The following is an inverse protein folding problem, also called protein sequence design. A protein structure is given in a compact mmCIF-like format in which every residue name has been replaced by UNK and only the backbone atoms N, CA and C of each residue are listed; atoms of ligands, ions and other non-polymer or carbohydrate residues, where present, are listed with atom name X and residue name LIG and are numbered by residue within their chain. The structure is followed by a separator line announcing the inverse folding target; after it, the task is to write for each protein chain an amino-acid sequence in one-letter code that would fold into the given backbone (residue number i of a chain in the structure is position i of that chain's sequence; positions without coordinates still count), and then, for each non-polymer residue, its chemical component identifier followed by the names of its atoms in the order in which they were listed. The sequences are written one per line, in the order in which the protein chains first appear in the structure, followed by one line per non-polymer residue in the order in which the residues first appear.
data_IF_697252709579
#
_entry.id   IF_697252709579
#
_cell.length_a   1.000
_cell.length_b   1.000
_cell.length_c   1.000
_cell.angle_alpha   90.00
_cell.angle_beta   90.00
_cell.angle_gamma   90.00
#
_symmetry.space_group_name_H-M   'P 1'
#
loop_
_entity.id
_entity.type
_entity.pdbx_description
1 polymer ?
#
# COMPACT_ATOMS: atom_id res chain seq x y z
N UNK A 1 -6.89 -17.41 -18.53
CA UNK A 1 -4.99 -17.20 -19.30
C UNK A 1 -4.49 -17.34 -17.43
N UNK A 2 -3.52 -17.94 -17.58
CA UNK A 2 -2.46 -18.06 -15.99
C UNK A 2 -1.65 -17.34 -16.64
N UNK A 3 -1.17 -16.88 -17.93
CA UNK A 3 -0.21 -15.83 -17.90
C UNK A 3 -0.38 -14.11 -17.47
N UNK A 4 -1.65 -14.05 -17.16
CA UNK A 4 -2.17 -12.62 -17.20
C UNK A 4 -1.72 -12.52 -15.13
N UNK A 5 -1.23 -11.54 -15.27
CA UNK A 5 -1.02 -11.02 -13.92
C UNK A 5 -1.87 -10.14 -13.13
N UNK A 6 -1.99 -10.01 -11.88
CA UNK A 6 -3.24 -9.45 -11.13
C UNK A 6 -2.52 -8.33 -10.08
N UNK A 7 -2.71 -6.89 -10.18
CA UNK A 7 -2.10 -6.34 -9.14
C UNK A 7 -3.57 -5.68 -8.91
N UNK A 8 -2.74 -5.43 -7.34
CA UNK A 8 -4.40 -4.83 -6.46
C UNK A 8 -3.68 -3.71 -5.61
N UNK A 9 -3.95 -2.75 -4.92
CA UNK A 9 -3.50 -1.49 -4.09
C UNK A 9 -4.34 -1.61 -3.43
N UNK A 10 -3.88 -1.75 -2.10
CA UNK A 10 -4.49 -1.66 -0.91
C UNK A 10 -3.99 -0.56 0.47
N UNK A 11 -4.78 0.17 0.70
CA UNK A 11 -4.60 0.79 1.78
C UNK A 11 -4.04 0.61 3.06
N UNK A 12 -2.93 1.25 4.14
CA UNK A 12 -3.14 0.40 5.19
C UNK A 12 -4.06 0.28 6.14
N UNK A 13 -4.47 1.07 6.23
CA UNK A 13 -6.00 1.26 6.82
C UNK A 13 -7.49 0.23 6.64
N UNK A 14 -7.02 0.11 5.15
CA UNK A 14 -8.26 -1.04 4.37
C UNK A 14 -7.55 -2.41 4.52
N UNK A 15 -6.69 -2.56 5.29
CA UNK A 15 -6.26 -3.72 5.67
C UNK A 15 -6.99 -4.11 7.04
N UNK A 16 -7.48 -3.46 8.05
CA UNK A 16 -8.11 -3.45 9.38
C UNK A 16 -9.51 -4.54 8.39
N UNK A 17 -9.95 -4.36 7.13
CA UNK A 17 -11.28 -5.13 6.92
C UNK A 17 -10.85 -6.70 7.22
N UNK A 18 -11.88 -6.93 7.51
CA UNK A 18 -11.72 -8.84 7.57
C UNK A 18 -11.85 -9.55 6.14
N UNK A 19 -12.43 -9.08 5.20
CA UNK A 19 -12.38 -9.51 3.46
C UNK A 19 -11.01 -9.76 2.89
N UNK A 20 -10.50 -9.04 3.54
CA UNK A 20 -8.51 -8.65 2.82
C UNK A 20 -7.71 -10.33 3.47
N UNK A 21 -8.12 -10.37 4.54
CA UNK A 21 -7.78 -11.08 5.31
C UNK A 21 -7.97 -12.64 5.29
N UNK A 22 -9.47 -12.87 4.97
CA UNK A 22 -10.05 -14.01 4.04
C UNK A 22 -9.69 -13.66 2.70
N UNK A 23 -9.89 -12.84 1.77
CA UNK A 23 -8.55 -12.81 0.36
C UNK A 23 -7.55 -13.25 0.43
N UNK A 24 -6.68 -12.84 1.38
CA UNK A 24 -5.26 -13.53 1.65
C UNK A 24 -5.20 -14.99 1.92
N UNK A 25 -6.13 -15.54 2.70
CA UNK A 25 -6.09 -17.00 2.93
C UNK A 25 -6.47 -17.76 1.36
N UNK A 26 -7.47 -16.96 0.99
CA UNK A 26 -7.64 -17.94 -0.17
C UNK A 26 -6.97 -17.97 -1.46
N UNK A 27 -6.38 -16.79 -1.73
CA UNK A 27 -5.36 -16.82 -2.35
C UNK A 27 -3.81 -17.62 -2.29
N UNK A 28 -3.37 -17.92 -0.97
CA UNK A 28 -2.67 -18.47 -0.32
C UNK A 28 -2.79 -19.93 -0.75
N UNK A 29 -4.02 -20.17 -0.49
CA UNK A 29 -4.53 -21.47 -1.09
C UNK A 29 -4.83 -22.20 -2.30
N UNK A 30 -5.10 -21.05 -3.07
CA UNK A 30 -5.08 -21.44 -4.62
C UNK A 30 -3.55 -21.28 -5.17
N UNK A 31 -2.90 -20.93 -4.43
CA UNK A 31 -1.38 -20.68 -4.81
C UNK A 31 -1.33 -19.90 -6.14
N UNK A 32 -2.29 -18.16 -5.51
CA UNK A 32 -2.14 -17.67 -7.14
C UNK A 32 -0.77 -16.63 -7.01
N UNK A 33 -0.03 -17.31 -7.70
CA UNK A 33 1.56 -16.79 -8.15
C UNK A 33 1.28 -15.81 -8.77
N UNK A 34 0.39 -15.59 -9.52
CA UNK A 34 0.41 -13.89 -10.21
C UNK A 34 -0.56 -13.36 -9.62
N UNK A 35 -1.18 -13.46 -8.46
CA UNK A 35 -1.43 -11.82 -7.60
C UNK A 35 -0.25 -10.93 -6.95
N UNK A 36 -0.35 -9.83 -6.90
CA UNK A 36 0.54 -9.12 -6.36
C UNK A 36 -0.49 -8.01 -5.71
N UNK A 37 -0.33 -7.91 -4.21
CA UNK A 37 -0.53 -6.79 -3.75
C UNK A 37 0.55 -5.94 -3.29
N UNK A 38 -0.11 -4.66 -3.80
CA UNK A 38 0.55 -3.34 -3.14
C UNK A 38 -0.11 -2.64 -1.53
N UNK A 39 0.52 -3.02 -0.60
CA UNK A 39 0.08 -2.13 0.71
C UNK A 39 0.73 -1.14 0.43
N UNK A 40 -0.40 0.39 0.38
CA UNK A 40 -0.12 2.19 0.45
C UNK A 40 0.14 2.15 1.86
N UNK A 41 1.31 1.96 2.38
CA UNK A 41 1.72 2.06 4.04
C UNK A 41 1.85 3.43 4.28
N UNK A 42 0.98 4.57 4.28
CA UNK A 42 1.15 5.81 4.70
C UNK A 42 1.55 6.22 6.12
N UNK A 43 0.65 5.35 6.57
CA UNK A 43 0.13 4.80 8.40
C UNK A 43 -0.74 6.34 8.36
N UNK A 44 -1.62 6.55 7.59
CA UNK A 44 -2.68 7.64 7.76
C UNK A 44 -3.95 7.02 7.15
N UNK A 45 -4.97 6.77 8.15
CA UNK A 45 -6.61 6.72 7.51
C UNK A 45 -7.49 7.82 7.99
N UNK A 46 -8.47 7.45 7.66
CA UNK A 46 -9.94 8.13 7.81
C UNK A 46 -9.89 8.72 8.84
N UNK A 47 -9.29 8.41 9.83
CA UNK A 47 -9.86 8.56 11.33
C UNK A 47 -8.23 9.11 11.59
N UNK A 48 -7.36 9.26 11.06
CA UNK A 48 -6.01 9.48 11.67
C UNK A 48 -5.11 8.43 11.56
N UNK A 49 -3.72 8.46 12.40
CA UNK A 49 -2.76 7.92 12.17
C UNK A 49 -3.00 6.09 12.50
N UNK A 50 -3.11 5.54 11.72
CA UNK A 50 -2.80 4.24 12.01
C UNK A 50 -2.69 3.23 13.39
N UNK A 51 -1.77 4.18 14.03
CA UNK A 51 -1.21 3.65 15.06
C UNK A 51 -2.21 3.73 16.27
N UNK A 52 -3.12 5.02 15.98
CA UNK A 52 -4.21 5.69 17.10
C UNK A 52 -5.47 5.08 17.10
N UNK A 53 -5.75 4.63 15.80
CA UNK A 53 -6.75 4.10 15.10
C UNK A 53 -7.75 2.61 15.44
N UNK A 54 -6.49 1.97 14.86
CA UNK A 54 -6.49 0.15 14.44
C UNK A 54 -5.20 0.07 14.40
N UNK A 55 -3.72 -0.36 14.82
CA UNK A 55 -2.59 -0.40 14.47
C UNK A 55 -2.67 -1.77 13.45
N UNK A 56 -2.05 -1.95 12.20
CA UNK A 56 -2.02 -2.65 11.37
C UNK A 56 -0.80 -3.82 11.87
N UNK A 57 0.24 -3.37 12.54
CA UNK A 57 1.58 -3.97 12.97
C UNK A 57 1.45 -5.25 13.59
N UNK A 58 2.26 -5.81 13.26
CA UNK A 58 3.10 -5.94 12.64
C UNK A 58 2.68 -6.40 11.53
N UNK A 59 2.55 -5.38 10.21
CA UNK A 59 2.30 -5.76 8.75
C UNK A 59 2.64 -6.89 7.59
N UNK A 60 4.12 -6.94 7.91
CA UNK A 60 4.90 -7.67 6.97
C UNK A 60 4.72 -9.27 7.68
N UNK A 61 4.85 -9.57 8.87
CA UNK A 61 4.72 -10.51 9.36
C UNK A 61 2.96 -11.39 9.52
N UNK A 62 2.45 -10.57 8.98
CA UNK A 62 0.79 -10.49 9.25
C UNK A 62 0.78 -11.36 7.58
N UNK A 63 1.25 -10.84 7.08
CA UNK A 63 1.20 -11.22 5.53
C UNK A 63 1.95 -12.07 5.26
N UNK A 64 2.97 -12.40 5.90
CA UNK A 64 3.85 -13.40 5.74
C UNK A 64 2.87 -14.95 6.29
N UNK A 65 2.55 -14.47 7.30
CA UNK A 65 1.81 -15.84 8.16
C UNK A 65 0.82 -16.04 7.11
N UNK A 66 0.17 -15.43 7.05
CA UNK A 66 -0.61 -15.64 5.39
C UNK A 66 -0.72 -16.29 4.79
N UNK A 67 0.79 -16.79 3.99
CA UNK A 67 1.36 -17.39 2.93
C UNK A 67 1.47 -16.56 2.33
N UNK A 68 1.98 -15.32 2.02
CA UNK A 68 2.80 -14.65 0.79
C UNK A 68 3.71 -14.72 0.91
N UNK A 69 4.86 -14.16 -0.23
CA UNK A 69 6.23 -13.61 -0.02
C UNK A 69 5.98 -12.00 -0.04
N UNK A 70 6.99 -11.30 0.99
CA UNK A 70 6.85 -10.55 0.87
C UNK A 70 7.74 -9.39 1.36
N UNK A 71 7.73 -8.93 0.89
CA UNK A 71 8.94 -7.51 0.42
C UNK A 71 8.76 -5.49 1.01
N UNK A 72 9.37 -5.35 1.49
CA UNK A 72 9.74 -3.79 2.02
C UNK A 72 9.79 -2.99 0.79
N UNK A 73 9.62 -1.73 0.43
CA UNK A 73 10.04 -1.34 -0.09
C UNK A 73 9.79 0.68 -0.10
N UNK A 74 10.36 0.91 -0.66
CA UNK A 74 10.41 2.56 -0.96
C UNK A 74 9.31 3.03 -1.97
N UNK A 75 8.11 3.34 -1.48
CA UNK A 75 7.03 3.44 -2.18
C UNK A 75 6.85 4.24 -3.20
N UNK A 76 8.21 5.43 -3.38
CA UNK A 76 8.05 6.53 -4.11
C UNK A 76 9.37 6.31 -4.93
N UNK A 77 10.07 5.46 -4.83
CA UNK A 77 11.32 4.83 -5.67
C UNK A 77 10.80 3.71 -6.50
N UNK A 78 10.33 4.54 -8.01
CA UNK A 78 10.13 3.81 -9.06
C UNK A 78 10.87 3.40 -9.88
N UNK A 79 12.23 2.77 -9.59
CA UNK A 79 13.25 2.58 -10.39
C UNK A 79 13.22 1.60 -9.31
N UNK A 80 13.43 1.39 -7.63
CA UNK A 80 12.91 -0.06 -7.13
C UNK A 80 11.71 -0.54 -7.50
N UNK A 81 10.62 -0.04 -7.67
CA UNK A 81 9.20 -0.70 -7.83
C UNK A 81 9.31 -1.45 -9.41
N UNK A 82 9.82 -0.97 -10.46
CA UNK A 82 10.26 -1.57 -11.92
C UNK A 82 11.54 -2.81 -11.60
N UNK A 83 12.43 -2.54 -10.79
CA UNK A 83 13.80 -3.69 -10.61
C UNK A 83 12.45 -4.69 -9.98
N UNK A 84 11.86 -4.83 -8.48
CA UNK A 84 11.35 -5.87 -7.94
C UNK A 84 9.85 -6.31 -8.76
N UNK A 85 9.02 -5.77 -9.87
CA UNK A 85 7.90 -6.49 -10.63
C UNK A 85 8.94 -7.14 -11.60
N UNK A 86 10.05 -6.51 -12.36
CA UNK A 86 10.76 -7.85 -13.24
C UNK A 86 11.15 -8.99 -12.41
N UNK A 87 11.07 -9.19 -11.07
CA UNK A 87 11.85 -10.42 -10.53
C UNK A 87 10.26 -11.21 -10.29
N UNK A 88 9.39 -10.73 -10.76
CA UNK A 88 8.31 -11.92 -10.38
C UNK A 88 8.24 -13.10 -11.35
N UNK A 89 7.56 -14.22 -10.35
CA UNK A 89 7.48 -14.35 -9.29
C UNK A 89 8.21 -15.11 -8.30
N UNK A 90 8.08 -14.00 -7.41
CA UNK A 90 9.64 -14.13 -6.64
C UNK A 90 9.34 -15.90 -5.79
N UNK A 91 8.19 -16.36 -5.79
CA UNK A 91 7.65 -18.14 -5.70
C UNK A 91 6.53 -18.82 -6.28
N UNK A 92 6.91 -19.07 -7.25
CA UNK A 92 5.76 -19.96 -8.15
C UNK A 92 4.77 -20.45 -7.41
N UNK A 93 4.52 -20.84 -6.68
CA UNK A 93 3.43 -21.15 -5.37
C UNK A 93 2.93 -20.40 -4.36
N UNK A 94 3.30 -19.21 -4.12
CA UNK A 94 2.92 -17.96 -3.72
C UNK A 94 2.31 -16.76 -4.11
N UNK A 95 1.57 -16.30 -3.60
CA UNK A 95 1.19 -14.64 -3.88
C UNK A 95 1.99 -13.51 -3.66
N UNK A 96 2.48 -12.37 -4.04
CA UNK A 96 3.39 -11.44 -3.64
C UNK A 96 2.72 -10.12 -3.46
N UNK A 97 3.61 -9.86 -1.70
CA UNK A 97 2.69 -8.83 -1.22
C UNK A 97 3.95 -7.42 -1.05
N UNK A 98 3.76 -6.71 -1.65
CA UNK A 98 5.12 -5.30 -1.49
C UNK A 98 4.58 -4.43 -0.55
N UNK A 99 5.24 -4.24 1.19
CA UNK A 99 4.71 -2.96 1.87
C UNK A 99 5.69 -1.66 1.34
N UNK A 100 4.65 -0.94 0.52
CA UNK A 100 5.42 0.27 -0.02
C UNK A 100 5.08 1.23 1.16
N UNK A 101 6.15 1.72 1.91
CA UNK A 101 6.01 2.70 2.56
C UNK A 101 6.75 3.86 1.90
N UNK A 102 5.19 5.02 2.23
CA UNK A 102 5.07 5.96 1.46
C UNK A 102 5.13 6.79 2.64
N UNK A 103 4.57 8.31 1.80
CA UNK A 103 4.43 9.66 2.52
C UNK A 103 2.95 10.27 2.16
N UNK A 104 2.17 10.15 2.92
CA UNK A 104 0.64 10.73 2.46
C UNK A 104 0.75 12.69 1.92
N UNK A 105 0.44 12.87 0.74
CA UNK A 105 0.15 14.14 0.64
C UNK A 105 1.95 14.43 -0.22
N UNK A 106 2.63 13.66 -0.72
CA UNK A 106 3.90 13.56 -0.99
C UNK A 106 3.97 14.14 -2.69
N UNK A 107 5.21 15.46 -2.02
CA UNK A 107 5.40 16.45 -3.27
C UNK A 107 4.45 17.69 -2.75
N UNK A 108 3.35 17.66 -2.08
CA UNK A 108 3.25 19.00 -1.20
C UNK A 108 3.57 18.99 0.26
N UNK A 109 4.41 19.82 0.56
CA UNK A 109 5.59 20.07 1.69
C UNK A 109 4.44 20.08 3.01
N UNK A 110 3.32 20.98 2.75
CA UNK A 110 1.94 21.70 3.70
C UNK A 110 1.21 20.20 3.78
N UNK A 111 1.07 19.87 3.29
CA UNK A 111 0.11 18.19 3.00
C UNK A 111 1.00 17.11 3.60
N UNK A 112 2.58 16.73 3.25
CA UNK A 112 3.05 15.57 3.90
C UNK A 112 2.86 15.46 4.92
N UNK A 113 2.29 14.00 5.44
CA UNK A 113 2.20 13.49 6.73
C UNK A 113 1.03 14.19 7.48
N UNK A 114 0.32 15.37 6.71
CA UNK A 114 -0.97 15.43 7.49
C UNK A 114 -2.48 14.89 7.58
N UNK A 115 -2.90 14.21 8.49
CA UNK A 115 -4.16 14.02 8.62
C UNK A 115 -5.08 14.72 8.36
N UNK A 116 -5.23 16.17 8.48
CA UNK A 116 -6.45 16.85 8.00
C UNK A 116 -6.45 16.81 6.39
N UNK A 117 -5.35 16.53 5.53
CA UNK A 117 -5.45 16.21 4.24
C UNK A 117 -6.66 14.93 3.65
N UNK A 118 -6.68 14.08 4.50
CA UNK A 118 -7.11 12.74 3.94
C UNK A 118 -8.82 13.34 3.96
N UNK A 119 -9.25 13.09 2.85
CA UNK A 119 -10.22 13.48 2.53
C UNK A 119 -10.92 14.95 2.33
N UNK A 120 -10.05 15.67 2.51
CA UNK A 120 -10.08 17.00 1.88
C UNK A 120 -10.65 17.46 0.93
N UNK A 121 -11.69 17.85 1.10
CA UNK A 121 -13.00 18.06 -0.51
C UNK A 121 -12.72 19.58 -0.55
N UNK A 122 -12.37 20.38 -0.22
CA UNK A 122 -12.24 22.26 -0.62
C UNK A 122 -11.16 22.34 0.10
N UNK A 123 -10.73 23.38 -1.39
CA UNK A 123 -9.46 24.14 -1.30
C UNK A 123 -10.05 25.45 -1.37
N UNK A 124 -9.13 26.36 -0.89
CA UNK A 124 -8.78 27.69 -0.71
C UNK A 124 -8.08 28.35 -1.90
N UNK A 125 -8.38 29.50 -2.12
CA UNK A 125 -7.10 29.73 -3.56
C UNK A 125 -5.86 29.78 -2.97
N UNK A 126 -5.89 29.83 -1.61
CA UNK A 126 -4.11 30.27 -0.78
C UNK A 126 -3.41 28.90 -1.02
N UNK A 127 -4.32 27.78 -0.49
CA UNK A 127 -3.54 26.20 -0.84
C UNK A 127 -3.57 26.02 -2.58
N UNK A 128 -4.57 26.27 -3.34
CA UNK A 128 -4.25 25.77 -4.91
C UNK A 128 -3.02 26.73 -5.09
N UNK A 129 -2.86 28.16 -4.73
CA UNK A 129 -1.80 28.82 -5.37
C UNK A 129 -0.58 28.09 -4.70
N UNK A 130 -0.14 27.42 -3.34
CA UNK A 130 0.85 26.61 -2.69
C UNK A 130 1.10 25.16 -3.45
N UNK A 131 -0.19 24.73 -3.65
CA UNK A 131 0.28 23.58 -4.80
C UNK A 131 1.05 23.98 -6.25
N UNK A 132 0.46 25.09 -6.72
CA UNK A 132 1.04 25.66 -8.28
C UNK A 132 2.82 25.70 -7.61
N UNK A 133 3.02 26.60 -6.48
CA UNK A 133 4.12 26.95 -6.49
C UNK A 133 5.34 25.82 -5.64
N UNK A 134 4.78 24.74 -5.82
CA UNK A 134 5.22 23.34 -5.13
C UNK A 134 5.77 22.60 -6.32
N UNK A 135 5.06 22.92 -7.60
CA UNK A 135 5.58 21.80 -8.54
C UNK A 135 6.70 22.72 -9.67
#
# INVERSE_FOLDING_TARGET
NRKSRVAVIVGDGETNEGSIWEAAMSAAKHNLSNLIIFVDYNKIQSYGFVSEVLDPEPMVDKWRSFGFAVHEINGHDVSELKKQLSNLPYNCKKPTAFICHTIKGKGFPFAENEPSWHHKSKLSDDEIQQMYDSI
#
